data_IF_969498529353
#
_entry.id   IF_969498529353
#
_cell.length_a   1.000
_cell.length_b   1.000
_cell.length_c   1.000
_cell.angle_alpha   90.00
_cell.angle_beta   90.00
_cell.angle_gamma   90.00
#
_symmetry.space_group_name_H-M   'P 1'
#
loop_
_entity.id
_entity.type
_entity.pdbx_description
1 polymer ?
#
# COMPACT_ATOMS: atom_id res chain seq x y z
N UNK A 1 -1.66 -1.63 17.10
CA UNK A 1 -0.49 -2.18 16.34
C UNK A 1 -1.03 -2.65 15.49
N UNK A 2 -0.59 -2.12 13.85
CA UNK A 2 -0.45 -2.37 13.27
C UNK A 2 -0.68 -3.77 12.52
N UNK A 3 -1.37 -4.05 11.19
CA UNK A 3 -0.92 -5.41 11.28
C UNK A 3 0.10 -5.56 9.75
N UNK A 4 1.27 -6.35 10.13
CA UNK A 4 2.27 -6.02 9.01
C UNK A 4 2.59 -7.49 8.60
N UNK A 5 2.53 -7.72 7.04
CA UNK A 5 3.00 -8.82 6.19
C UNK A 5 4.48 -8.21 5.43
N UNK A 6 5.75 -9.15 5.68
CA UNK A 6 7.05 -8.89 5.04
C UNK A 6 6.61 -9.65 3.95
N UNK A 7 7.34 -9.23 2.75
CA UNK A 7 7.62 -9.70 1.73
C UNK A 7 8.84 -10.82 1.95
N UNK A 8 8.30 -11.89 1.16
CA UNK A 8 9.20 -13.11 1.25
C UNK A 8 10.26 -13.53 0.42
N UNK A 9 10.36 -12.60 -0.68
CA UNK A 9 11.56 -11.85 -1.53
C UNK A 9 11.67 -10.49 -1.75
N UNK A 10 13.11 -10.02 -2.16
CA UNK A 10 12.96 -8.16 -2.70
C UNK A 10 11.72 -7.97 -3.98
N UNK A 11 10.98 -7.28 -3.80
CA UNK A 11 10.06 -7.19 -4.89
C UNK A 11 10.35 -6.54 -5.97
N UNK A 12 10.12 -6.90 -7.46
CA UNK A 12 10.74 -6.52 -8.24
C UNK A 12 9.42 -6.01 -9.08
N UNK A 13 9.70 -5.21 -10.21
CA UNK A 13 9.06 -4.82 -11.26
C UNK A 13 7.46 -5.80 -12.03
N UNK A 14 6.58 -5.21 -11.77
CA UNK A 14 5.07 -5.90 -12.03
C UNK A 14 4.88 -6.52 -10.48
N UNK A 15 5.42 -6.82 -9.66
CA UNK A 15 4.96 -7.76 -8.10
C UNK A 15 3.74 -6.75 -8.47
N UNK A 16 2.75 -7.41 -7.73
CA UNK A 16 1.49 -6.98 -6.84
C UNK A 16 1.49 -7.16 -5.80
N UNK A 17 0.78 -6.75 -4.77
CA UNK A 17 0.31 -6.88 -3.59
C UNK A 17 -1.15 -6.66 -3.32
N UNK A 18 -2.03 -7.42 -2.82
CA UNK A 18 -3.32 -7.55 -3.43
C UNK A 18 -4.03 -7.87 -1.60
N UNK A 19 -4.86 -6.42 -1.51
CA UNK A 19 -4.99 -6.62 -0.52
C UNK A 19 -6.67 -6.68 0.10
N UNK A 20 -7.25 -7.51 0.79
CA UNK A 20 -8.58 -7.12 0.54
C UNK A 20 -8.73 -7.46 2.52
N UNK A 21 -10.03 -6.10 2.52
CA UNK A 21 -10.15 -5.70 4.26
C UNK A 21 -11.00 -5.13 4.57
N UNK A 22 -11.79 -5.53 5.08
CA UNK A 22 -13.02 -4.21 5.65
C UNK A 22 -12.21 -3.57 7.32
N UNK A 23 -13.16 -2.10 6.59
CA UNK A 23 -12.96 -1.20 8.03
C UNK A 23 -13.49 -1.07 8.62
N UNK A 24 -13.52 -0.32 10.09
CA UNK A 24 -15.34 -0.36 10.96
C UNK A 24 -15.55 0.14 10.36
N UNK A 25 -17.30 0.31 11.04
CA UNK A 25 -17.97 0.83 10.51
C UNK A 25 -17.94 2.26 10.96
N UNK A 26 -16.87 2.47 11.99
CA UNK A 26 -16.94 3.93 12.32
C UNK A 26 -15.64 4.87 11.83
N UNK A 27 -14.91 3.81 11.01
CA UNK A 27 -13.36 4.23 10.89
C UNK A 27 -13.43 5.94 10.53
N UNK A 28 -12.44 6.10 10.70
CA UNK A 28 -12.06 8.04 10.75
C UNK A 28 -10.95 7.72 9.65
N UNK A 29 -9.88 6.24 9.71
CA UNK A 29 -8.69 6.92 8.67
C UNK A 29 -8.13 5.32 8.48
N UNK A 30 -7.58 4.64 7.01
CA UNK A 30 -6.94 3.45 7.81
C UNK A 30 -5.63 4.19 6.76
N UNK A 31 -4.56 3.41 7.14
CA UNK A 31 -3.27 3.54 5.96
C UNK A 31 -2.68 2.28 5.56
N UNK A 32 -2.14 2.01 4.45
CA UNK A 32 -1.40 0.93 3.81
C UNK A 32 0.22 1.96 3.67
N UNK A 33 1.58 1.12 4.00
CA UNK A 33 2.59 1.52 4.25
C UNK A 33 3.27 0.51 3.46
N UNK A 34 3.84 1.21 2.93
CA UNK A 34 5.06 0.12 1.92
C UNK A 34 6.29 0.40 2.28
N UNK A 35 7.03 -0.34 2.98
CA UNK A 35 8.07 -0.08 4.44
C UNK A 35 9.99 -0.31 3.73
N UNK A 36 10.45 0.43 3.72
CA UNK A 36 11.87 -0.11 3.94
C UNK A 36 12.38 -0.81 5.36
N UNK A 37 13.11 -1.05 5.46
CA UNK A 37 13.88 -1.60 6.80
C UNK A 37 13.88 -0.54 7.97
N UNK A 38 13.57 -0.20 9.26
CA UNK A 38 13.83 1.20 9.94
C UNK A 38 15.29 0.35 10.84
N UNK A 39 15.74 1.74 11.56
CA UNK A 39 16.74 1.57 11.90
C UNK A 39 16.73 0.65 13.19
N UNK A 40 17.48 0.02 13.72
CA UNK A 40 17.34 -1.32 15.35
C UNK A 40 16.92 -0.07 16.16
N UNK A 41 15.95 -0.86 16.79
CA UNK A 41 15.47 -0.07 17.82
C UNK A 41 14.50 0.61 17.93
N UNK A 42 13.99 1.03 16.67
CA UNK A 42 12.63 1.74 16.12
C UNK A 42 11.45 1.25 17.08
N UNK A 43 10.68 1.78 17.33
CA UNK A 43 9.42 1.49 18.25
C UNK A 43 8.31 0.86 17.35
N UNK A 44 7.25 -0.23 17.78
CA UNK A 44 6.83 -0.94 17.07
C UNK A 44 5.17 -0.17 17.09
N UNK A 45 5.16 0.87 18.02
CA UNK A 45 4.15 1.52 18.05
C UNK A 45 4.15 3.04 17.36
N UNK A 46 5.33 2.82 15.97
CA UNK A 46 5.24 4.12 15.34
C UNK A 46 5.35 3.46 13.62
N UNK A 47 5.06 4.35 13.15
CA UNK A 47 4.79 4.20 11.41
C UNK A 47 6.33 3.94 11.26
N UNK A 48 7.00 3.44 10.36
CA UNK A 48 8.33 2.99 9.61
C UNK A 48 8.86 4.78 9.40
N UNK A 49 9.81 5.05 9.58
CA UNK A 49 10.69 6.24 9.37
C UNK A 49 10.68 6.42 7.45
N UNK A 50 11.15 5.26 7.26
CA UNK A 50 11.02 5.22 5.94
C UNK A 50 9.95 4.03 4.93
N UNK A 51 9.14 5.07 4.24
CA UNK A 51 7.83 4.40 3.48
C UNK A 51 8.48 5.18 1.69
N UNK A 52 8.35 3.88 1.57
CA UNK A 52 8.26 4.13 0.04
C UNK A 52 7.23 4.90 -0.43
N UNK A 53 6.13 4.06 -0.16
CA UNK A 53 4.86 4.51 -0.49
C UNK A 53 3.71 4.49 0.63
N UNK A 54 2.73 5.43 0.56
CA UNK A 54 2.18 5.82 1.64
C UNK A 54 1.22 5.92 1.16
N UNK A 55 -0.77 4.89 1.14
CA UNK A 55 -1.69 5.41 0.90
C UNK A 55 -2.59 5.33 2.35
N UNK A 56 -3.50 6.93 2.16
CA UNK A 56 -3.99 6.65 3.48
C UNK A 56 -5.40 7.44 3.30
N UNK A 57 -6.79 6.14 3.54
CA UNK A 57 -7.64 6.63 3.17
C UNK A 57 -7.89 7.90 4.98
N UNK A 58 -8.99 9.29 4.73
CA UNK A 58 -9.65 9.83 5.43
C UNK A 58 -10.94 9.94 5.47
N UNK A 59 -11.88 10.02 6.56
CA UNK A 59 -12.87 10.10 6.59
C UNK A 59 -13.67 11.52 7.30
N UNK A 60 -14.23 12.10 7.05
CA UNK A 60 -14.38 13.49 7.05
C UNK A 60 -15.94 13.01 8.42
N UNK A 61 -16.54 13.79 9.14
CA UNK A 61 -17.58 13.61 9.61
C UNK A 61 -18.93 14.28 9.05
N UNK A 62 -18.31 15.08 8.00
CA UNK A 62 -19.59 15.49 7.32
C UNK A 62 -19.82 14.64 6.57
N UNK A 63 -19.01 13.62 5.58
CA UNK A 63 -19.15 12.08 4.99
C UNK A 63 -18.71 12.03 3.68
N UNK A 64 -17.79 13.29 3.73
CA UNK A 64 -16.48 13.52 2.69
C UNK A 64 -15.40 12.49 2.94
N UNK A 65 -14.40 11.83 2.25
CA UNK A 65 -13.99 11.31 2.16
C UNK A 65 -12.40 10.80 0.98
N UNK A 66 -11.52 11.25 1.37
CA UNK A 66 -9.51 11.59 0.47
C UNK A 66 -9.59 10.17 0.80
N UNK A 67 -7.88 10.30 -0.29
CA UNK A 67 -7.10 9.31 -0.36
C UNK A 67 -6.03 10.42 -0.62
N UNK A 68 -5.00 10.17 0.34
CA UNK A 68 -3.30 10.95 0.48
C UNK A 68 -2.98 9.70 0.06
N UNK A 69 -1.54 10.16 -1.10
CA UNK A 69 -0.41 9.49 -1.29
C UNK A 69 0.27 10.11 -1.01
N UNK A 70 1.58 9.70 -0.31
CA UNK A 70 2.94 10.20 0.33
C UNK A 70 3.61 9.15 0.33
N UNK A 71 5.11 9.82 0.66
CA UNK A 71 6.41 8.97 0.56
C UNK A 71 7.00 9.48 2.64
N UNK A 72 8.34 8.94 2.69
CA UNK A 72 8.60 9.02 4.05
C UNK A 72 9.22 9.04 4.20
N UNK A 73 11.00 10.18 4.48
CA UNK A 73 12.00 9.40 4.66
C UNK A 73 12.62 10.36 5.69
N UNK A 74 12.43 9.84 7.06
CA UNK A 74 12.67 10.58 8.37
C UNK A 74 11.37 11.28 8.35
N UNK A 75 11.28 12.42 7.24
CA UNK A 75 9.87 13.03 7.26
C UNK A 75 8.85 12.96 6.41
N UNK A 76 7.50 13.32 6.34
CA UNK A 76 6.60 13.23 5.81
C UNK A 76 6.94 14.38 4.28
N UNK A 77 6.27 13.94 3.45
CA UNK A 77 7.01 15.03 1.75
C UNK A 77 5.63 15.45 1.25
N UNK A 78 5.40 15.80 -0.03
CA UNK A 78 4.41 16.53 -0.57
C UNK A 78 3.39 15.21 -1.01
N UNK A 79 2.19 15.97 -0.73
CA UNK A 79 1.05 15.00 -0.64
C UNK A 79 0.55 15.19 -1.80
N UNK A 80 -0.23 13.94 -2.29
CA UNK A 80 -1.18 13.84 -3.36
C UNK A 80 -2.29 13.70 -2.91
N UNK A 81 -3.04 14.71 -3.30
CA UNK A 81 -5.02 14.11 -2.08
C UNK A 81 -5.84 14.16 -3.32
N UNK A 82 -6.25 12.90 -3.30
CA UNK A 82 -8.10 12.46 -4.74
C UNK A 82 -8.73 11.70 -3.50
N UNK A 83 -10.00 12.03 -4.47
CA UNK A 83 -11.21 11.43 -4.20
C UNK A 83 -10.90 9.85 -3.84
N UNK A 84 -11.76 9.48 -2.37
CA UNK A 84 -11.86 8.15 -2.25
C UNK A 84 -12.44 7.17 -3.09
N UNK A 85 -11.73 6.55 -3.79
CA UNK A 85 -12.73 5.46 -5.14
C UNK A 85 -12.69 3.96 -4.03
N UNK A 86 -11.36 4.07 -2.92
CA UNK A 86 -11.38 2.84 -2.54
C UNK A 86 -12.14 1.97 -1.85
N UNK A 87 -12.78 3.10 -0.81
CA UNK A 87 -14.04 2.29 0.26
C UNK A 87 -14.81 3.78 -0.19
N UNK A 88 -16.18 2.96 -0.89
CA UNK A 88 -17.32 4.27 -0.96
C UNK A 88 -18.44 3.90 0.00
N UNK A 89 -18.01 2.42 0.73
CA UNK A 89 -19.15 1.58 1.64
C UNK A 89 -18.63 1.13 2.52
N UNK A 90 -18.59 1.66 3.97
CA UNK A 90 -17.49 1.19 4.82
C UNK A 90 -17.95 0.27 5.36
N UNK A 91 -19.66 -0.31 5.16
CA UNK A 91 -19.86 -1.69 5.27
C UNK A 91 -19.84 -2.74 4.67
N UNK A 92 -18.44 -2.56 3.83
CA UNK A 92 -17.93 -3.63 3.05
C UNK A 92 -16.93 -4.25 3.08
N UNK A 93 -16.53 -4.75 2.67
CA UNK A 93 -14.96 -5.13 2.87
C UNK A 93 -14.98 -4.61 0.94
N UNK A 94 -13.45 -4.42 1.17
CA UNK A 94 -12.95 -3.33 -0.53
C UNK A 94 -11.86 -4.31 -0.56
N UNK A 95 -11.18 -4.33 -2.00
CA UNK A 95 -10.17 -4.87 -2.47
C UNK A 95 -9.22 -3.31 -2.93
N UNK A 96 -7.77 -3.37 -2.70
CA UNK A 96 -6.83 -2.42 -3.39
C UNK A 96 -6.01 -3.81 -3.98
N UNK A 97 -5.62 -3.23 -5.17
CA UNK A 97 -3.84 -3.71 -5.74
C UNK A 97 -3.27 -3.06 -6.09
N UNK A 98 -1.66 -2.91 -5.40
CA UNK A 98 -0.76 -2.48 -5.58
C UNK A 98 0.27 -2.84 -6.50
N UNK A 99 0.40 -2.56 -7.66
CA UNK A 99 1.40 -3.05 -8.60
C UNK A 99 2.30 -2.60 -8.56
N UNK A 100 3.56 -2.69 -8.06
CA UNK A 100 4.98 -2.21 -8.25
C UNK A 100 5.54 -2.07 -9.69
N UNK A 101 6.51 -1.14 -9.61
CA UNK A 101 6.98 -0.64 -10.78
C UNK A 101 8.77 0.07 -10.15
N UNK A 102 9.13 0.31 -11.04
CA UNK A 102 11.16 0.47 -10.21
C UNK A 102 10.83 1.86 -10.14
N UNK A 103 10.02 3.44 -10.96
CA UNK A 103 9.89 4.10 -10.25
C UNK A 103 8.19 4.71 -9.68
N UNK A 104 7.52 4.09 -9.76
CA UNK A 104 5.79 4.28 -10.28
C UNK A 104 4.83 3.25 -8.84
N UNK A 105 4.07 3.22 -7.88
CA UNK A 105 3.17 2.83 -7.49
C UNK A 105 2.31 3.16 -8.58
N UNK A 106 1.18 2.12 -8.53
CA UNK A 106 -0.09 1.65 -9.33
C UNK A 106 -1.18 1.27 -8.66
N UNK A 107 -1.99 2.17 -8.34
CA UNK A 107 -3.16 1.28 -7.31
C UNK A 107 -4.01 1.27 -8.12
N UNK A 108 -4.76 -0.18 -7.93
CA UNK A 108 -6.39 -0.68 -8.40
C UNK A 108 -7.63 -0.84 -7.24
N UNK A 109 -8.78 -0.35 -7.36
CA UNK A 109 -10.09 -0.75 -6.21
C UNK A 109 -10.62 -2.10 -7.44
N UNK A 110 -10.70 -3.02 -6.54
CA UNK A 110 -11.25 -4.07 -7.03
C UNK A 110 -10.15 -5.14 -7.84
N UNK A 111 -10.02 -4.61 -9.32
CA UNK A 111 -8.85 -5.46 -9.94
C UNK A 111 -8.17 -4.48 -11.17
N UNK A 112 -7.42 -5.12 -12.01
CA UNK A 112 -6.30 -4.54 -12.81
C UNK A 112 -6.75 -4.40 -14.18
N UNK A 113 -8.07 -4.38 -14.54
CA UNK A 113 -8.54 -4.47 -15.97
C UNK A 113 -9.07 -3.09 -16.66
N UNK A 114 -8.78 -1.72 -15.97
CA UNK A 114 -8.82 -0.51 -16.02
C UNK A 114 -7.40 0.30 -15.75
N UNK A 115 -7.64 1.36 -16.08
CA UNK A 115 -6.25 2.58 -15.74
C UNK A 115 -6.65 2.78 -14.47
N UNK A 116 -5.19 2.54 -13.83
CA UNK A 116 -4.93 2.80 -12.20
C UNK A 116 -5.83 3.94 -11.62
N UNK A 117 -6.66 3.44 -9.98
CA UNK A 117 -7.29 4.86 -9.68
C UNK A 117 -6.68 5.74 -9.46
N UNK A 118 -5.17 5.22 -8.70
CA UNK A 118 -4.37 6.06 -8.29
C UNK A 118 -2.65 5.77 -8.99
N UNK A 119 -2.32 6.89 -9.12
CA UNK A 119 -0.18 6.90 -9.29
C UNK A 119 0.16 7.87 -8.29
N UNK A 120 1.44 7.09 -8.62
CA UNK A 120 2.30 7.46 -7.56
C UNK A 120 3.52 7.57 -8.15
N UNK A 121 4.93 8.72 -8.24
CA UNK A 121 6.05 8.17 -8.70
C UNK A 121 6.85 7.88 -7.01
N UNK A 122 7.55 6.85 -7.23
CA UNK A 122 8.38 6.34 -5.93
C UNK A 122 9.78 7.01 -6.06
N UNK A 123 10.23 7.52 -4.86
CA UNK A 123 11.36 8.14 -4.68
C UNK A 123 12.14 7.37 -4.45
N UNK A 124 12.23 6.29 -3.31
CA UNK A 124 12.65 5.14 -2.74
C UNK A 124 12.84 4.19 -3.34
N UNK A 125 14.00 3.25 -3.23
CA UNK A 125 14.34 1.81 -4.31
C UNK A 125 13.10 1.08 -4.11
N UNK A 126 12.68 0.14 -5.03
CA UNK A 126 11.65 -0.39 -4.85
C UNK A 126 12.18 -2.06 -3.74
N UNK A 127 12.96 -2.66 -4.54
CA UNK A 127 14.09 -3.20 -4.13
C UNK A 127 14.46 -3.33 -2.49
N UNK A 128 14.39 -2.15 -1.78
CA UNK A 128 14.31 -2.10 -0.78
C UNK A 128 12.78 -2.36 0.10
N UNK A 129 11.77 -2.15 0.01
CA UNK A 129 10.67 -2.57 0.53
C UNK A 129 10.46 -3.98 1.13
N UNK A 130 10.18 -4.14 2.44
CA UNK A 130 10.24 -5.03 2.67
C UNK A 130 8.94 -5.32 3.60
N UNK A 131 8.53 -4.88 3.87
CA UNK A 131 6.92 -4.98 4.66
C UNK A 131 5.92 -3.81 3.89
N UNK A 132 4.67 -4.71 4.10
CA UNK A 132 3.46 -4.11 4.50
C UNK A 132 2.92 -3.93 5.82
N UNK A 133 2.53 -2.32 6.18
CA UNK A 133 2.20 -2.10 7.47
C UNK A 133 0.53 -1.82 7.09
N UNK A 134 -0.74 -2.31 7.65
CA UNK A 134 -1.83 -1.91 7.53
C UNK A 134 -2.13 -1.09 9.02
N UNK A 135 -2.39 0.00 8.99
CA UNK A 135 -3.08 0.88 10.23
C UNK A 135 -4.08 1.12 10.47
N UNK A 136 -4.44 1.63 11.66
CA UNK A 136 -5.63 2.28 12.49
C UNK A 136 -7.23 1.28 12.09
N UNK A 137 -8.14 1.37 11.77
CA UNK A 137 -8.84 1.42 11.44
C UNK A 137 -9.31 0.59 10.66
N UNK A 138 -8.94 -0.68 10.67
CA UNK A 138 -9.17 -1.96 10.12
C UNK A 138 -9.84 -2.98 11.50
N UNK A 139 -11.04 -3.22 10.60
CA UNK A 139 -12.01 -4.17 11.66
C UNK A 139 -11.43 -5.83 11.21
N UNK A 140 -10.82 -6.37 9.88
CA UNK A 140 -10.07 -7.02 9.68
C UNK A 140 -9.19 -7.04 8.30
N UNK A 141 -8.54 -7.89 8.06
CA UNK A 141 -7.76 -8.14 6.86
C UNK A 141 -7.95 -9.74 6.44
N UNK A 142 -8.92 -9.50 5.16
CA UNK A 142 -9.47 -11.22 4.17
C UNK A 142 -8.07 -11.90 4.17
N UNK A 143 -7.57 -10.96 3.41
CA UNK A 143 -6.58 -11.79 2.60
C UNK A 143 -5.04 -10.13 2.29
N UNK A 144 -3.48 -10.57 2.45
CA UNK A 144 -3.05 -10.05 1.96
C UNK A 144 -1.65 -11.20 1.14
N UNK A 145 -1.83 -11.08 0.08
CA UNK A 145 -1.64 -11.53 -1.54
C UNK A 145 -0.22 -11.19 -2.38
N UNK A 146 0.86 -11.48 -1.80
CA UNK A 146 1.90 -11.22 -2.63
C UNK A 146 2.20 -12.08 -3.97
N UNK A 147 1.74 -11.31 -4.95
CA UNK A 147 1.84 -11.48 -6.43
C UNK A 147 3.31 -11.85 -7.19
N UNK A 148 3.84 -12.36 -7.38
CA UNK A 148 5.06 -12.29 -8.61
C UNK A 148 5.20 -12.75 -9.92
N UNK A 149 5.79 -11.36 -10.10
CA UNK A 149 6.04 -11.70 -12.06
C UNK A 149 7.42 -12.54 -11.63
N UNK A 150 6.72 -13.54 -12.68
CA UNK A 150 7.88 -15.04 -12.81
C UNK A 150 8.75 -14.85 -13.90
N UNK A 151 8.04 -13.51 -15.23
CA UNK A 151 8.10 -13.53 -15.94
C UNK A 151 9.64 -13.46 -16.86
N UNK A 152 10.42 -13.04 -15.90
CA UNK A 152 11.79 -12.73 -15.62
C UNK A 152 12.84 -14.24 -16.06
N UNK A 153 12.29 -14.79 -14.78
CA UNK A 153 13.17 -16.30 -15.23
C UNK A 153 13.10 -17.39 -16.25
N UNK A 154 12.11 -17.05 -17.29
CA UNK A 154 11.85 -17.63 -18.36
C UNK A 154 12.52 -17.56 -19.49
N UNK A 155 12.79 -16.85 -19.55
CA UNK A 155 13.69 -15.73 -20.89
C UNK A 155 15.48 -16.05 -20.03
N UNK A 156 15.61 -15.89 -19.03
CA UNK A 156 17.32 -16.44 -18.72
C UNK A 156 17.51 -18.12 -18.66
N UNK A 157 16.33 -19.13 -18.85
CA UNK A 157 16.83 -19.98 -18.69
C UNK A 157 16.63 -20.84 -20.50
N UNK A 158 16.06 -19.93 -21.59
CA UNK A 158 16.49 -20.10 -23.04
C UNK A 158 17.75 -19.04 -23.69
N UNK A 159 18.86 -18.49 -23.05
CA UNK A 159 20.03 -17.65 -23.14
C UNK A 159 21.01 -18.35 -23.27
#
# INVERSE_FOLDING_TARGET
TPFVAYFPRKPEEFDEVVIRGKLTDNARNASFNFCLRPPAGWPDDQTSPYIAYHLKISFSPEGESKVTQNWKNVEWQQEQVAKNWLVVDRSKPFTAVFRLLDNQMKVFVDDVQHSPDYEMDMQLPLEEIHAVELWNDFEYVEELTFRFNNARDSYQLNA
#
